data_IF_515058635418
#
_entry.id   IF_515058635418
#
_cell.length_a   1.000
_cell.length_b   1.000
_cell.length_c   1.000
_cell.angle_alpha   90.00
_cell.angle_beta   90.00
_cell.angle_gamma   90.00
#
_symmetry.space_group_name_H-M   'P 1'
#
loop_
_entity.id
_entity.type
_entity.pdbx_description
1 polymer ?
#
# COMPACT_ATOMS: atom_id res chain seq x y z
N UNK A 1 -19.22 -8.71 -28.47
CA UNK A 1 -18.48 -7.39 -28.68
C UNK A 1 -17.78 -8.30 -30.56
N UNK A 2 -17.59 -7.16 -31.08
CA UNK A 2 -16.90 -7.41 -32.41
C UNK A 2 -15.85 -7.84 -32.07
N UNK A 3 -15.19 -9.12 -32.91
CA UNK A 3 -14.11 -9.50 -32.52
C UNK A 3 -12.35 -8.90 -32.72
N UNK A 4 -12.62 -7.49 -33.34
CA UNK A 4 -11.51 -7.09 -34.03
C UNK A 4 -11.90 -5.54 -34.55
N UNK A 5 -12.26 -5.14 -33.64
CA UNK A 5 -12.49 -3.41 -33.63
C UNK A 5 -10.87 -2.91 -33.35
N UNK A 6 -10.72 -1.75 -34.04
CA UNK A 6 -9.44 -1.17 -33.26
C UNK A 6 -10.16 -0.39 -31.91
N UNK A 7 -11.35 0.01 -31.50
CA UNK A 7 -11.70 1.16 -30.69
C UNK A 7 -12.23 -0.28 -29.43
N UNK A 8 -12.41 -1.92 -29.80
CA UNK A 8 -12.87 -2.49 -28.45
C UNK A 8 -12.06 -2.10 -27.66
N UNK A 9 -11.01 -2.31 -27.48
CA UNK A 9 -10.38 -2.24 -25.73
C UNK A 9 -11.03 -1.18 -24.99
N UNK A 10 -11.03 0.27 -25.82
CA UNK A 10 -11.05 1.41 -25.25
C UNK A 10 -12.78 1.26 -24.98
N UNK A 11 -13.19 0.94 -25.35
CA UNK A 11 -14.81 0.61 -25.21
C UNK A 11 -15.43 -0.40 -23.91
N UNK A 12 -14.53 -1.61 -23.98
CA UNK A 12 -14.27 -2.02 -22.72
C UNK A 12 -13.92 -1.52 -21.22
N UNK A 13 -12.85 -0.68 -21.96
CA UNK A 13 -11.97 -0.31 -20.54
C UNK A 13 -13.50 0.99 -20.25
N UNK A 14 -13.62 1.98 -20.94
CA UNK A 14 -14.89 2.70 -20.22
C UNK A 14 -16.19 1.94 -19.94
N UNK A 15 -16.31 0.92 -20.69
CA UNK A 15 -17.39 0.04 -19.97
C UNK A 15 -17.24 -0.47 -18.58
N UNK A 16 -15.88 -0.86 -18.35
CA UNK A 16 -15.58 -1.00 -17.29
C UNK A 16 -15.70 -0.36 -15.46
N UNK A 17 -15.16 1.17 -16.07
CA UNK A 17 -15.36 2.22 -15.45
C UNK A 17 -16.72 2.36 -15.24
N UNK A 18 -17.94 2.51 -16.05
CA UNK A 18 -19.11 2.86 -16.06
C UNK A 18 -19.99 1.71 -14.89
N UNK A 19 -19.48 0.57 -14.95
CA UNK A 19 -20.07 -0.55 -14.14
C UNK A 19 -19.24 -0.32 -12.68
N UNK A 20 -17.89 -0.03 -12.96
CA UNK A 20 -17.82 0.34 -10.92
C UNK A 20 -18.49 2.06 -10.88
N UNK A 21 -18.81 2.77 -11.50
CA UNK A 21 -19.23 3.60 -11.28
C UNK A 21 -20.64 3.47 -10.54
N UNK A 22 -21.27 2.72 -11.73
CA UNK A 22 -22.89 2.50 -11.53
C UNK A 22 -22.94 1.93 -10.11
N UNK A 23 -21.68 0.75 -9.10
CA UNK A 23 -21.62 -0.25 -8.33
C UNK A 23 -21.34 0.94 -7.39
N UNK A 24 -20.70 1.78 -7.30
CA UNK A 24 -20.48 2.87 -6.22
C UNK A 24 -21.84 4.03 -5.89
N UNK A 25 -22.56 4.29 -7.25
CA UNK A 25 -23.83 4.35 -6.89
C UNK A 25 -25.07 4.08 -6.34
N UNK A 26 -25.02 2.52 -6.22
CA UNK A 26 -26.25 1.76 -6.21
C UNK A 26 -25.73 1.26 -4.62
N UNK A 27 -24.52 1.10 -4.30
CA UNK A 27 -23.94 1.11 -2.49
C UNK A 27 -23.95 1.78 -2.25
N UNK A 28 -23.78 3.39 -2.68
CA UNK A 28 -24.70 4.71 -1.92
C UNK A 28 -25.65 4.98 -1.37
N UNK A 29 -27.06 4.43 -2.54
CA UNK A 29 -28.47 4.14 -2.33
C UNK A 29 -28.98 3.46 -1.22
N UNK A 30 -28.20 2.20 -1.49
CA UNK A 30 -28.11 1.56 -0.52
C UNK A 30 -27.97 1.63 0.95
N UNK A 31 -26.59 2.16 1.06
CA UNK A 31 -26.44 2.88 3.06
C UNK A 31 -27.26 3.94 3.08
N UNK A 32 -27.99 4.59 2.15
CA UNK A 32 -28.72 5.58 2.79
C UNK A 32 -30.03 4.44 3.10
N UNK A 33 -30.34 3.65 2.39
CA UNK A 33 -31.61 3.18 2.82
C UNK A 33 -31.19 2.22 3.92
N UNK A 34 -30.53 1.60 3.97
CA UNK A 34 -29.83 1.38 5.34
C UNK A 34 -30.41 1.70 6.82
N UNK A 35 -29.81 2.95 6.27
CA UNK A 35 -29.38 4.00 7.55
C UNK A 35 -30.69 4.40 8.30
N UNK A 36 -31.65 4.77 7.05
CA UNK A 36 -33.43 5.19 7.19
C UNK A 36 -33.28 3.57 8.23
N UNK A 37 -33.79 2.22 7.96
CA UNK A 37 -34.14 1.19 8.55
C UNK A 37 -33.44 0.97 9.94
N UNK A 38 -32.25 1.15 9.52
CA UNK A 38 -31.68 1.46 11.24
C UNK A 38 -32.32 1.93 12.15
N UNK A 39 -33.06 3.27 11.53
CA UNK A 39 -33.55 4.24 12.23
C UNK A 39 -34.55 3.90 13.32
N UNK A 40 -35.30 2.88 12.02
CA UNK A 40 -36.70 2.29 12.41
C UNK A 40 -36.44 1.28 13.59
N UNK A 41 -36.21 0.45 13.28
CA UNK A 41 -34.97 -0.38 14.19
C UNK A 41 -35.03 -0.18 15.26
N UNK A 42 -34.16 0.85 15.46
CA UNK A 42 -34.02 1.23 16.88
C UNK A 42 -35.25 2.24 17.34
N UNK A 43 -36.24 2.68 16.46
CA UNK A 43 -37.02 3.22 17.39
C UNK A 43 -38.29 2.01 17.38
N UNK A 44 -38.18 0.80 16.97
CA UNK A 44 -38.99 0.10 17.25
C UNK A 44 -39.93 -0.15 16.31
N UNK A 45 -39.87 0.04 15.37
CA UNK A 45 -41.10 0.14 14.03
C UNK A 45 -40.99 -0.96 13.37
N UNK A 46 -40.03 -1.96 13.34
CA UNK A 46 -39.61 -3.07 12.20
C UNK A 46 -39.00 -4.18 13.54
N UNK A 47 -39.17 -5.14 13.40
CA UNK A 47 -39.01 -6.30 14.21
C UNK A 47 -37.50 -6.80 14.29
N UNK A 48 -36.48 -6.59 12.85
CA UNK A 48 -35.54 -7.09 12.57
C UNK A 48 -34.23 -6.08 12.16
N UNK A 49 -33.27 -5.91 12.86
CA UNK A 49 -32.26 -5.19 12.48
C UNK A 49 -32.04 -5.41 11.02
N UNK A 50 -31.62 -3.88 9.85
CA UNK A 50 -31.43 -4.37 8.62
C UNK A 50 -29.93 -4.52 8.51
N UNK A 51 -29.60 -5.59 7.76
CA UNK A 51 -28.03 -6.04 6.95
C UNK A 51 -27.69 -5.02 6.58
N UNK A 52 -25.88 -4.89 6.73
CA UNK A 52 -25.38 -3.89 6.10
C UNK A 52 -25.19 -4.66 4.50
N UNK A 53 -25.62 -3.10 3.59
CA UNK A 53 -25.29 -3.53 2.11
C UNK A 53 -24.41 -3.78 1.73
N UNK A 54 -23.85 -5.07 0.89
CA UNK A 54 -22.71 -5.55 0.06
C UNK A 54 -22.52 -4.61 -1.39
N UNK A 55 -21.24 -4.70 -1.30
CA UNK A 55 -21.33 -3.77 -2.55
C UNK A 55 -20.55 -4.54 -3.38
N UNK A 56 -21.68 -4.40 -5.31
CA UNK A 56 -21.36 -5.46 -6.15
C UNK A 56 -20.95 -5.64 -7.19
N UNK A 57 -19.33 -5.48 -7.18
CA UNK A 57 -18.08 -5.32 -8.46
C UNK A 57 -17.82 -6.01 -9.73
N UNK A 58 -18.67 -7.27 -9.51
CA UNK A 58 -18.17 -8.31 -9.93
C UNK A 58 -18.63 -7.99 -11.62
N UNK A 59 -19.73 -7.14 -12.38
CA UNK A 59 -19.66 -6.47 -13.38
C UNK A 59 -18.41 -6.00 -14.25
N UNK A 60 -17.91 -4.98 -13.16
CA UNK A 60 -16.62 -4.62 -13.64
C UNK A 60 -15.55 -5.14 -13.74
N UNK A 61 -15.04 -5.94 -12.67
CA UNK A 61 -14.21 -7.00 -12.34
C UNK A 61 -14.39 -8.05 -13.87
N UNK A 62 -15.71 -8.23 -13.79
CA UNK A 62 -15.39 -9.41 -15.47
C UNK A 62 -15.19 -8.97 -16.49
N UNK A 63 -15.23 -7.81 -16.85
CA UNK A 63 -15.23 -6.59 -17.97
C UNK A 63 -13.34 -6.64 -17.58
N UNK A 64 -12.87 -6.24 -16.88
CA UNK A 64 -11.63 -6.05 -16.57
C UNK A 64 -10.93 -7.20 -17.34
N UNK A 65 -11.09 -8.21 -16.33
CA UNK A 65 -10.50 -9.55 -16.79
C UNK A 65 -10.44 -9.68 -18.49
N UNK A 66 -12.01 -9.73 -18.59
CA UNK A 66 -12.28 -10.09 -20.02
C UNK A 66 -11.10 -9.21 -21.29
N UNK A 67 -10.89 -7.71 -20.63
CA UNK A 67 -9.97 -7.15 -21.61
C UNK A 67 -8.64 -7.25 -21.74
N UNK A 68 -8.11 -7.68 -20.39
CA UNK A 68 -7.03 -8.12 -20.15
C UNK A 68 -6.89 -10.00 -21.08
N UNK A 69 -7.49 -10.58 -20.86
CA UNK A 69 -7.54 -11.63 -21.15
C UNK A 69 -7.61 -11.42 -22.90
N UNK A 70 -8.03 -10.77 -23.75
CA UNK A 70 -8.50 -10.37 -24.94
C UNK A 70 -7.07 -9.59 -25.61
N UNK A 71 -6.69 -8.74 -24.99
CA UNK A 71 -5.66 -7.84 -25.33
C UNK A 71 -4.77 -7.15 -24.53
N UNK A 72 -5.02 -7.79 -23.33
CA UNK A 72 -3.65 -7.17 -22.51
C UNK A 72 -2.29 -7.08 -22.82
N UNK A 73 -1.56 -7.66 -23.94
CA UNK A 73 -0.33 -7.78 -24.62
C UNK A 73 -0.71 -6.57 -25.65
N UNK A 74 -1.23 -6.43 -25.96
CA UNK A 74 -1.14 -4.96 -26.65
C UNK A 74 -1.90 -3.32 -26.84
N UNK A 75 -2.61 -3.68 -25.67
CA UNK A 75 -3.55 -2.46 -24.78
C UNK A 75 -2.56 -1.62 -24.44
N UNK A 76 -2.51 -0.35 -24.83
CA UNK A 76 -1.74 0.73 -24.64
C UNK A 76 -1.88 1.26 -22.87
N UNK A 77 -2.87 1.02 -22.30
CA UNK A 77 -3.64 1.34 -21.07
C UNK A 77 -3.65 0.02 -20.45
N UNK A 78 -2.99 -1.46 -20.42
CA UNK A 78 -3.34 -1.99 -19.51
C UNK A 78 -2.30 -2.26 -18.75
N UNK A 79 -1.84 -1.62 -18.04
CA UNK A 79 -1.36 -1.14 -16.53
C UNK A 79 -2.31 -0.26 -16.16
N UNK A 80 -3.01 0.40 -16.52
CA UNK A 80 -3.82 1.49 -15.67
C UNK A 80 -5.38 -0.01 -15.71
N UNK A 81 -5.43 -1.19 -16.69
CA UNK A 81 -6.69 -2.06 -16.31
C UNK A 81 -6.35 -2.83 -15.08
N UNK A 82 -4.79 -3.06 -14.79
CA UNK A 82 -4.22 -4.21 -13.87
C UNK A 82 -4.66 -2.93 -12.57
N UNK A 83 -4.36 -1.97 -12.62
CA UNK A 83 -4.01 -1.12 -11.30
C UNK A 83 -5.31 -1.08 -11.10
N UNK A 84 -6.44 -0.54 -11.95
CA UNK A 84 -8.04 -0.30 -11.25
C UNK A 84 -8.75 -2.34 -11.44
N UNK A 85 -8.26 -3.02 -11.87
CA UNK A 85 -8.95 -4.00 -11.41
C UNK A 85 -8.11 -4.68 -10.03
N UNK A 86 -7.05 -4.36 -9.50
CA UNK A 86 -6.70 -4.72 -8.71
C UNK A 86 -7.48 -3.71 -7.31
N UNK A 87 -7.49 -2.68 -7.47
CA UNK A 87 -8.79 -1.90 -6.59
C UNK A 87 -10.03 -2.42 -6.87
N UNK A 88 -9.93 -2.41 -7.31
CA UNK A 88 -12.08 -3.12 -7.15
C UNK A 88 -11.97 -4.34 -6.58
N UNK A 89 -10.90 -5.23 -6.99
CA UNK A 89 -10.91 -6.72 -6.44
C UNK A 89 -10.41 -6.28 -4.97
N UNK A 90 -9.99 -5.70 -4.46
CA UNK A 90 -9.28 -5.29 -3.09
C UNK A 90 -11.03 -4.43 -2.64
N UNK A 91 -11.63 -3.84 -3.20
CA UNK A 91 -12.76 -3.17 -2.45
C UNK A 91 -14.14 -4.86 -2.63
N UNK A 92 -14.01 -5.56 -3.39
CA UNK A 92 -14.39 -6.95 -3.15
C UNK A 92 -13.81 -7.79 -2.43
N UNK A 93 -13.56 -7.52 -1.55
CA UNK A 93 -12.62 -8.42 -0.38
C UNK A 93 -11.62 -9.57 -1.21
N UNK A 94 -11.30 -9.77 -2.41
CA UNK A 94 -10.87 -10.81 -2.59
C UNK A 94 -9.16 -9.69 -3.30
N UNK A 95 -8.23 -9.85 -1.79
CA UNK A 95 -7.47 -9.39 -1.47
C UNK A 95 -5.94 -10.59 -2.93
N UNK A 96 -6.47 -11.41 -2.51
CA UNK A 96 -5.34 -12.72 -3.77
C UNK A 96 -5.58 -11.91 -5.02
N UNK A 97 -6.65 -11.80 -5.24
CA UNK A 97 -7.36 -11.21 -6.63
C UNK A 97 -6.17 -10.05 -6.72
N UNK A 98 -6.80 -8.90 -6.12
CA UNK A 98 -6.23 -7.30 -6.48
C UNK A 98 -4.80 -7.66 -6.14
N UNK A 99 -3.98 -8.70 -5.30
CA UNK A 99 -2.12 -8.87 -5.13
C UNK A 99 -1.98 -9.07 -6.03
N UNK A 100 -2.31 -10.58 -7.01
CA UNK A 100 -2.13 -11.32 -8.78
C UNK A 100 -2.40 -10.29 -9.82
N UNK A 101 -3.37 -8.99 -9.60
CA UNK A 101 -2.82 -8.11 -10.44
C UNK A 101 -2.25 -6.90 -10.29
N UNK A 102 -1.99 -6.49 -9.38
CA UNK A 102 -1.12 -5.87 -9.19
C UNK A 102 0.63 -6.32 -8.85
N UNK A 103 0.72 -7.03 -8.94
CA UNK A 103 2.11 -8.02 -9.19
C UNK A 103 2.54 -8.02 -10.75
N UNK A 104 1.32 -8.63 -10.95
CA UNK A 104 1.33 -8.43 -12.78
C UNK A 104 1.45 -7.06 -13.28
N UNK A 105 1.06 -5.73 -13.11
CA UNK A 105 1.21 -4.79 -13.40
C UNK A 105 2.74 -4.27 -13.49
N UNK A 106 3.09 -4.52 -12.01
CA UNK A 106 4.91 -4.10 -11.65
C UNK A 106 5.71 -5.09 -12.42
N UNK A 107 5.55 -6.30 -12.67
CA UNK A 107 5.77 -7.71 -13.66
C UNK A 107 6.44 -6.92 -14.77
N UNK A 108 5.21 -6.58 -15.28
CA UNK A 108 5.24 -6.35 -16.69
C UNK A 108 5.12 -4.79 -16.95
N UNK A 109 5.01 -3.36 -16.43
CA UNK A 109 5.08 -2.44 -16.64
C UNK A 109 6.30 -1.54 -15.88
N UNK A 110 6.87 -2.12 -15.48
CA UNK A 110 7.82 -1.47 -14.21
C UNK A 110 8.24 0.13 -14.60
N UNK A 111 7.97 0.89 -15.72
CA UNK A 111 7.74 2.09 -15.68
C UNK A 111 6.21 2.96 -15.87
N UNK A 112 5.44 2.15 -15.39
CA UNK A 112 4.05 2.78 -15.12
C UNK A 112 4.41 3.67 -13.81
N UNK A 113 3.70 5.05 -14.48
CA UNK A 113 3.15 5.62 -13.39
C UNK A 113 2.22 5.18 -11.77
N UNK A 114 1.58 4.21 -12.11
CA UNK A 114 1.20 3.55 -11.11
C UNK A 114 2.13 2.91 -10.24
N UNK A 115 3.46 1.84 -10.83
CA UNK A 115 4.40 1.24 -10.09
C UNK A 115 4.67 1.37 -8.76
N UNK A 116 5.15 2.80 -8.08
CA UNK A 116 5.63 3.19 -7.01
C UNK A 116 3.63 2.76 -5.98
N UNK A 117 3.07 3.09 -6.12
CA UNK A 117 1.84 3.10 -5.70
C UNK A 117 1.42 1.68 -5.28
N UNK A 118 0.96 1.24 -6.37
CA UNK A 118 1.29 -0.84 -6.41
C UNK A 118 2.21 -1.43 -5.85
N UNK A 119 3.72 -1.27 -5.93
CA UNK A 119 4.55 -1.40 -5.05
C UNK A 119 4.37 -1.29 -3.29
N UNK A 120 3.75 -0.38 -3.11
CA UNK A 120 3.69 0.32 -1.50
C UNK A 120 2.59 -0.55 -1.06
N UNK A 121 1.46 -0.71 -1.96
CA UNK A 121 0.31 -1.76 -1.71
C UNK A 121 0.44 -2.74 -1.41
N UNK A 122 1.06 -3.63 -2.43
CA UNK A 122 1.52 -5.00 -1.67
C UNK A 122 2.26 -5.58 -0.62
N UNK A 123 3.34 -4.16 -0.96
CA UNK A 123 4.22 -4.37 0.98
C UNK A 123 3.02 -4.15 1.99
N UNK A 124 2.39 -3.25 1.59
CA UNK A 124 0.95 -3.46 2.90
C UNK A 124 0.47 -4.14 3.37
N UNK A 125 0.37 -5.03 2.25
CA UNK A 125 -0.58 -6.06 2.21
C UNK A 125 -0.09 -6.92 3.32
N UNK A 126 1.21 -7.65 2.62
CA UNK A 126 2.57 -8.49 3.13
C UNK A 126 3.05 -7.97 4.16
N UNK A 127 2.88 -6.70 5.11
CA UNK A 127 3.13 -6.55 6.31
C UNK A 127 1.79 -6.50 6.92
N UNK A 128 1.07 -6.79 7.29
CA UNK A 128 -0.46 -6.86 7.21
C UNK A 128 -0.29 -8.49 7.63
N UNK A 129 -0.10 -9.15 6.89
CA UNK A 129 0.30 -10.53 7.19
C UNK A 129 1.26 -11.03 8.01
N UNK A 130 2.24 -10.07 8.33
CA UNK A 130 3.43 -10.54 9.51
C UNK A 130 4.79 -10.97 8.07
N UNK A 131 4.49 -10.58 7.06
CA UNK A 131 5.46 -11.35 5.95
C UNK A 131 6.79 -10.25 5.70
N UNK A 132 7.08 -9.68 6.82
CA UNK A 132 7.66 -8.83 6.62
C UNK A 132 9.00 -8.68 6.04
N UNK A 133 9.53 -9.84 5.41
CA UNK A 133 11.14 -9.70 4.98
C UNK A 133 10.43 -9.44 2.90
N UNK A 134 9.07 -10.25 2.91
CA UNK A 134 8.71 -9.80 1.58
C UNK A 134 8.14 -8.42 1.34
N UNK A 135 7.77 -7.82 1.89
CA UNK A 135 6.57 -6.71 2.80
C UNK A 135 8.05 -5.71 2.05
N UNK A 136 9.17 -6.01 2.51
CA UNK A 136 10.84 -4.97 2.45
C UNK A 136 10.68 -5.11 1.34
N UNK A 137 11.19 -6.23 0.31
CA UNK A 137 11.42 -5.69 -1.13
C UNK A 137 10.58 -4.92 -1.84
N UNK A 138 9.08 -4.80 -1.67
CA UNK A 138 8.14 -4.35 -2.65
C UNK A 138 8.19 -2.65 -1.89
N UNK A 139 8.08 -2.29 -0.53
CA UNK A 139 8.91 -1.19 -0.37
C UNK A 139 9.93 -0.73 -0.52
N UNK A 140 11.35 -1.59 -0.60
CA UNK A 140 12.45 -1.00 -1.97
C UNK A 140 12.29 -0.78 -3.13
N UNK A 141 11.72 -1.13 -3.55
CA UNK A 141 10.86 -1.17 -5.12
C UNK A 141 10.67 -0.08 -5.12
N UNK A 142 9.85 0.92 -4.56
CA UNK A 142 9.02 2.27 -4.44
C UNK A 142 10.37 2.72 -4.34
N UNK A 143 11.44 2.82 -3.86
CA UNK A 143 12.22 3.49 -3.64
C UNK A 143 13.36 3.77 -4.90
N UNK A 144 13.18 3.11 -6.01
CA UNK A 144 13.56 3.32 -7.87
C UNK A 144 12.26 4.33 -7.82
N UNK A 145 11.65 5.41 -7.54
CA UNK A 145 10.72 6.12 -8.44
C UNK A 145 10.83 7.53 -6.78
N UNK A 146 11.91 8.04 -7.00
CA UNK A 146 12.42 9.08 -5.72
C UNK A 146 11.40 10.77 -6.00
N UNK A 147 10.67 10.69 -6.89
CA UNK A 147 10.13 11.97 -7.04
C UNK A 147 8.60 11.83 -6.85
N UNK A 148 7.93 10.14 -6.82
CA UNK A 148 7.33 9.67 -6.24
C UNK A 148 6.42 10.16 -4.44
N UNK A 149 5.27 10.38 -4.67
CA UNK A 149 4.72 11.02 -2.91
C UNK A 149 4.72 10.15 -2.33
N UNK A 150 5.22 8.62 -2.14
CA UNK A 150 5.11 6.64 -1.88
C UNK A 150 6.40 7.33 -0.90
N UNK A 151 7.04 7.73 -1.05
CA UNK A 151 8.74 7.63 -1.74
C UNK A 151 9.24 7.34 0.25
N UNK A 152 8.82 8.69 0.99
CA UNK A 152 8.65 8.84 2.36
C UNK A 152 7.98 7.72 3.38
N UNK A 153 6.83 7.62 2.96
CA UNK A 153 6.05 6.24 3.28
C UNK A 153 6.68 4.82 2.90
N UNK A 154 7.26 4.50 2.16
CA UNK A 154 7.72 3.45 1.45
C UNK A 154 9.24 3.08 2.62
N UNK A 155 10.35 4.43 2.50
CA UNK A 155 11.51 4.67 3.86
C UNK A 155 10.69 3.99 5.25
N UNK A 156 9.73 4.72 5.50
CA UNK A 156 9.26 4.27 6.83
C UNK A 156 8.44 2.95 7.07
N UNK A 157 8.15 2.45 6.19
CA UNK A 157 7.32 1.31 6.31
C UNK A 157 8.66 0.28 5.80
N UNK A 158 9.39 0.50 5.03
CA UNK A 158 10.57 -0.35 5.10
C UNK A 158 11.31 -0.89 6.30
N UNK A 159 11.95 0.35 6.60
CA UNK A 159 12.10 0.83 7.96
C UNK A 159 11.49 -0.54 9.01
N UNK A 160 9.89 -0.18 9.25
CA UNK A 160 9.54 -1.02 10.21
C UNK A 160 9.55 -2.63 9.81
N UNK A 161 9.54 -2.73 8.54
CA UNK A 161 10.05 -4.43 8.06
C UNK A 161 10.61 -5.02 8.75
N UNK A 162 12.09 -4.31 8.30
CA UNK A 162 13.20 -4.99 9.11
C UNK A 162 13.06 -4.45 10.59
N UNK A 163 12.73 -3.71 10.89
CA UNK A 163 12.63 -4.02 12.84
C UNK A 163 11.67 -5.17 13.30
N UNK A 164 10.66 -5.40 12.54
CA UNK A 164 9.88 -6.45 12.92
C UNK A 164 10.10 -7.66 12.40
N UNK A 165 11.37 -8.07 11.48
CA UNK A 165 11.67 -8.94 11.64
C UNK A 165 13.30 -9.06 12.26
N UNK A 166 13.42 -8.16 12.86
CA UNK A 166 14.58 -8.35 14.09
C UNK A 166 15.78 -8.02 13.50
N UNK A 167 15.71 -7.35 11.59
CA UNK A 167 16.78 -6.82 11.34
C UNK A 167 17.00 -5.23 11.89
N UNK A 168 17.53 -4.77 13.11
CA UNK A 168 18.03 -3.81 13.55
C UNK A 168 18.75 -3.33 12.97
N UNK A 169 19.73 -3.80 12.56
CA UNK A 169 20.74 -2.53 11.54
C UNK A 169 20.18 -2.04 10.67
N UNK A 170 19.48 -3.04 9.49
CA UNK A 170 19.02 -2.95 8.48
C UNK A 170 17.99 -1.54 8.93
N UNK A 171 16.99 -1.81 10.07
CA UNK A 171 16.22 -0.55 10.58
C UNK A 171 16.91 0.29 10.91
N UNK A 172 17.89 0.66 11.50
CA UNK A 172 18.52 2.16 11.64
C UNK A 172 19.17 2.67 10.46
N UNK A 173 19.70 1.87 9.71
CA UNK A 173 20.41 2.39 8.29
C UNK A 173 19.29 3.20 7.54
N UNK A 174 18.06 2.57 7.64
CA UNK A 174 16.39 2.86 6.58
C UNK A 174 15.82 3.89 7.17
N UNK A 175 16.10 4.30 8.85
CA UNK A 175 15.22 5.19 9.58
C UNK A 175 16.11 6.64 9.37
N UNK A 176 17.62 6.38 9.17
CA UNK A 176 18.51 7.25 9.14
C UNK A 176 18.53 8.26 7.80
N UNK A 177 18.28 7.00 6.80
CA UNK A 177 18.22 7.77 5.44
C UNK A 177 16.66 8.17 5.44
N UNK A 178 15.94 7.69 6.06
CA UNK A 178 14.61 8.80 6.28
C UNK A 178 14.69 10.29 6.73
N UNK A 179 14.94 10.44 8.10
CA UNK A 179 15.43 11.34 8.45
C UNK A 179 16.31 11.99 7.74
N UNK A 180 17.51 11.68 7.05
CA UNK A 180 18.44 12.22 5.81
C UNK A 180 17.35 13.21 4.93
N UNK A 181 16.29 12.32 3.94
CA UNK A 181 15.44 12.58 3.49
C UNK A 181 14.57 14.21 3.99
N UNK A 182 14.02 14.04 4.58
CA UNK A 182 13.01 15.08 4.92
C UNK A 182 14.45 16.26 5.62
N UNK A 183 15.58 16.04 5.88
CA UNK A 183 16.45 17.25 6.11
C UNK A 183 16.46 17.81 4.91
N UNK A 184 16.99 17.08 3.73
CA UNK A 184 16.97 17.71 2.27
C UNK A 184 15.52 18.16 2.13
N UNK A 185 14.35 17.82 2.60
CA UNK A 185 13.46 18.26 1.46
C UNK A 185 13.08 19.70 2.25
N UNK A 186 13.39 19.76 3.86
CA UNK A 186 12.94 20.89 4.81
C UNK A 186 14.18 22.29 3.86
N UNK A 187 15.41 22.25 3.45
CA UNK A 187 16.13 22.74 2.95
C UNK A 187 15.29 23.19 1.70
N UNK A 188 14.51 22.71 0.69
CA UNK A 188 14.16 23.05 -0.30
C UNK A 188 12.40 23.63 -0.34
N UNK A 189 12.47 23.99 1.32
CA UNK A 189 11.28 24.29 1.81
C UNK A 189 9.61 23.53 1.69
N UNK A 190 10.28 22.21 1.64
CA UNK A 190 8.88 20.95 1.91
C UNK A 190 8.68 20.96 3.16
N UNK A 191 7.68 20.83 3.53
CA UNK A 191 6.80 20.35 4.70
C UNK A 191 6.99 18.70 4.98
N UNK A 192 7.92 18.98 6.41
CA UNK A 192 8.28 17.66 6.84
C UNK A 192 6.79 16.88 6.94
N UNK A 193 7.10 15.35 6.71
CA UNK A 193 5.69 14.53 7.04
C UNK A 193 6.08 13.96 8.53
N UNK A 194 4.59 14.05 9.63
CA UNK A 194 4.24 13.15 10.70
C UNK A 194 5.10 12.31 11.03
N UNK A 195 5.37 10.90 10.35
CA UNK A 195 6.37 9.97 10.38
C UNK A 195 7.91 10.57 10.50
N UNK A 196 8.24 11.91 10.78
CA UNK A 196 9.49 12.09 11.05
C UNK A 196 9.41 12.10 12.65
N UNK A 197 8.25 11.98 12.98
CA UNK A 197 8.81 12.13 14.66
C UNK A 197 8.54 10.73 15.28
N UNK A 198 8.06 9.78 14.68
CA UNK A 198 7.94 8.06 15.06
C UNK A 198 9.11 7.82 14.32
N UNK A 199 9.79 7.95 13.44
CA UNK A 199 11.11 7.41 12.54
C UNK A 199 12.05 7.84 13.77
N UNK A 200 11.81 8.93 14.38
CA UNK A 200 12.82 9.10 15.41
C UNK A 200 12.85 8.41 16.82
N UNK A 201 11.47 8.14 16.99
CA UNK A 201 11.18 7.06 17.80
C UNK A 201 11.94 5.54 18.12
N UNK A 202 10.99 5.28 16.70
CA UNK A 202 11.46 3.81 16.03
C UNK A 202 13.48 3.80 15.90
N UNK A 203 13.82 4.72 15.45
CA UNK A 203 15.34 5.27 15.41
C UNK A 203 16.16 4.62 16.92
N UNK A 204 15.59 5.40 17.57
CA UNK A 204 16.36 5.16 19.11
C UNK A 204 15.95 3.67 19.96
N UNK A 205 14.80 3.62 19.88
CA UNK A 205 14.24 1.89 19.96
C UNK A 205 15.31 1.39 19.03
N UNK A 206 15.22 1.22 18.35
CA UNK A 206 16.39 0.04 17.60
C UNK A 206 17.59 0.22 17.54
N UNK A 207 18.17 1.26 18.71
CA UNK A 207 19.28 1.73 18.86
C UNK A 207 19.89 0.75 20.37
N UNK A 208 18.38 1.32 20.97
CA UNK A 208 18.86 0.39 22.38
C UNK A 208 18.09 -0.85 22.67
N UNK A 209 17.73 -1.94 21.78
CA UNK A 209 17.42 -2.76 21.48
C UNK A 209 18.17 -3.91 22.45
N UNK A 210 18.11 -4.37 23.41
CA UNK A 210 18.44 -5.45 24.96
C UNK A 210 19.05 -7.13 24.18
N UNK A 211 18.03 -7.32 22.68
CA UNK A 211 17.74 -8.79 22.17
C UNK A 211 18.44 -8.55 20.71
N UNK A 212 19.73 -8.10 20.50
CA UNK A 212 19.92 -7.36 19.45
C UNK A 212 19.93 -8.43 18.39
N UNK A 213 20.40 -9.79 18.58
CA UNK A 213 21.02 -10.89 17.64
C UNK A 213 19.42 -11.74 17.68
N UNK A 214 18.73 -11.46 18.63
CA UNK A 214 17.33 -12.27 18.57
C UNK A 214 17.83 -13.61 18.75
N UNK A 215 18.59 -14.25 19.54
CA UNK A 215 19.17 -14.95 20.47
C UNK A 215 18.26 -15.64 21.56
N UNK A 216 17.31 -14.51 22.25
CA UNK A 216 16.93 -14.47 23.63
C UNK A 216 17.52 -14.53 24.89
N UNK A 217 18.78 -13.69 24.46
CA UNK A 217 19.53 -13.18 25.34
C UNK A 217 19.84 -11.76 25.74
N UNK A 218 19.38 -11.30 27.09
CA UNK A 218 19.37 -9.29 26.79
C UNK A 218 20.85 -9.39 27.16
N UNK A 219 21.21 -8.12 26.45
CA UNK A 219 22.59 -7.44 26.38
C UNK A 219 22.41 -5.60 26.24
N UNK A 220 21.86 -5.32 27.74
CA UNK A 220 21.77 -4.03 27.72
C UNK A 220 22.87 -2.99 27.66
N UNK A 221 24.00 -3.51 27.94
CA UNK A 221 25.32 -2.86 27.84
C UNK A 221 25.40 -2.43 26.33
N UNK A 222 24.80 -3.73 25.53
CA UNK A 222 25.44 -3.13 23.90
C UNK A 222 24.37 -2.38 23.27
N UNK A 223 23.43 -2.15 23.89
CA UNK A 223 22.72 -1.28 23.11
C UNK A 223 23.15 0.11 23.63
N UNK A 224 23.45 0.27 24.66
CA UNK A 224 24.18 1.94 25.24
C UNK A 224 25.46 1.98 23.92
N UNK A 225 26.20 0.85 24.05
CA UNK A 225 27.42 1.03 23.38
C UNK A 225 27.17 0.91 21.84
N UNK A 226 26.04 0.48 21.00
CA UNK A 226 25.59 1.20 19.92
C UNK A 226 25.55 2.68 19.50
N UNK A 227 24.45 3.04 20.52
CA UNK A 227 23.79 4.18 20.92
C UNK A 227 25.35 5.10 20.56
N UNK A 228 25.86 5.16 21.40
CA UNK A 228 27.33 6.09 21.24
C UNK A 228 27.70 5.91 20.28
N UNK A 229 28.17 4.60 19.56
CA UNK A 229 29.00 4.59 18.48
C UNK A 229 28.55 5.39 17.37
N UNK A 230 26.83 5.62 17.07
CA UNK A 230 26.34 6.10 16.06
C UNK A 230 26.43 7.44 16.47
N UNK A 231 26.30 8.14 18.25
CA UNK A 231 26.65 9.81 18.38
C UNK A 231 28.16 9.96 18.11
N UNK A 232 28.97 9.12 18.35
CA UNK A 232 30.61 9.57 18.24
C UNK A 232 31.06 9.65 16.78
N UNK A 233 30.24 8.80 15.95
CA UNK A 233 30.29 9.10 14.72
C UNK A 233 30.08 9.81 13.65
N UNK A 234 29.53 11.13 14.44
CA UNK A 234 29.93 12.62 13.81
C UNK A 234 28.89 12.81 12.75
N UNK A 235 28.06 12.11 12.59
CA UNK A 235 26.89 12.43 11.36
C UNK A 235 25.39 12.10 11.61
N UNK A 236 24.97 12.40 12.64
CA UNK A 236 23.60 12.45 12.82
C UNK A 236 22.37 13.66 12.34
N UNK A 237 23.26 14.87 13.28
CA UNK A 237 23.05 16.13 13.05
C UNK A 237 23.91 16.98 13.02
N UNK A 238 24.92 17.49 12.29
CA UNK A 238 25.40 18.86 12.03
C UNK A 238 24.93 19.42 10.69
#
# INVERSE_FOLDING_TARGET
YPSNNKYTPDAMFRLAELYYERSEVAHGDALDNHDEQRMLYSRGKIPEEPRSPNQEHSAAIKVYQQLLARFGKTYRYADAVLYLLGYVLEEAMDDEGARKAWMALVTRYPKSKYAAEVNLRIGETLFDFAEYRDAAKYYTAVLNYPTSSYYDKALYKLAWSHFQDYDYDSAIKTFKRLLAWYHDQNKTGATASALREEAVDYLALSLTEDDWDADGELDPDAGVQRALGYLNGGTVWE
#
